data_IF_846408773468
#
_entry.id   IF_846408773468
#
_cell.length_a   1.000
_cell.length_b   1.000
_cell.length_c   1.000
_cell.angle_alpha   90.00
_cell.angle_beta   90.00
_cell.angle_gamma   90.00
#
_symmetry.space_group_name_H-M   'P 1'
#
loop_
_entity.id
_entity.type
_entity.pdbx_description
1 polymer ?
#
# COMPACT_ATOMS: atom_id res chain seq x y z
N UNK A 1 -33.68 -5.08 -12.91
CA UNK A 1 -33.72 -4.37 -12.26
C UNK A 1 -32.82 -5.76 -10.95
N UNK A 2 -31.25 -5.39 -10.14
CA UNK A 2 -30.98 -6.48 -9.53
C UNK A 2 -31.65 -5.68 -8.17
N UNK A 3 -32.55 -6.58 -7.39
CA UNK A 3 -32.44 -6.04 -6.03
C UNK A 3 -31.86 -5.86 -4.96
N UNK A 4 -30.61 -5.16 -5.20
CA UNK A 4 -29.36 -4.63 -4.24
C UNK A 4 -29.13 -3.31 -4.44
N UNK A 5 -28.25 -2.87 -3.96
CA UNK A 5 -27.22 -1.44 -3.55
C UNK A 5 -26.62 -1.58 -5.10
N UNK A 6 -26.79 -0.23 -5.71
CA UNK A 6 -25.81 -0.36 -6.97
C UNK A 6 -24.53 -0.47 -6.97
N UNK A 7 -24.06 -0.22 -5.89
CA UNK A 7 -22.21 -0.74 -5.71
C UNK A 7 -22.34 -2.18 -5.83
N UNK A 8 -23.00 -2.94 -5.40
CA UNK A 8 -23.23 -4.16 -4.65
C UNK A 8 -23.60 -4.76 -6.26
N UNK A 9 -24.90 -4.59 -7.10
CA UNK A 9 -25.12 -4.57 -8.10
C UNK A 9 -23.41 -4.37 -9.53
N UNK A 10 -23.18 -3.55 -9.27
CA UNK A 10 -21.97 -3.47 -9.90
C UNK A 10 -20.33 -4.46 -9.76
N UNK A 11 -20.65 -4.54 -8.86
CA UNK A 11 -19.86 -5.50 -8.39
C UNK A 11 -20.30 -7.13 -8.76
N UNK A 12 -21.46 -7.14 -8.87
CA UNK A 12 -21.64 -8.53 -9.17
C UNK A 12 -21.55 -8.51 -11.03
N UNK A 13 -22.30 -7.43 -11.53
CA UNK A 13 -21.73 -6.94 -13.19
C UNK A 13 -19.85 -7.43 -13.46
N UNK A 14 -19.20 -6.71 -12.62
CA UNK A 14 -17.90 -7.09 -12.87
C UNK A 14 -17.55 -8.56 -12.75
N UNK A 15 -18.14 -9.04 -11.86
CA UNK A 15 -18.03 -10.81 -11.01
C UNK A 15 -18.18 -11.39 -12.53
N UNK A 16 -18.86 -11.28 -13.31
CA UNK A 16 -19.66 -11.57 -15.03
C UNK A 16 -18.48 -11.80 -15.72
N UNK A 17 -18.13 -10.61 -16.37
CA UNK A 17 -17.14 -9.89 -16.62
C UNK A 17 -16.16 -10.62 -16.87
N UNK A 18 -15.59 -11.12 -15.83
CA UNK A 18 -14.04 -10.83 -14.77
C UNK A 18 -14.19 -12.75 -14.48
N UNK A 19 -15.08 -13.91 -14.66
CA UNK A 19 -15.38 -14.82 -14.94
C UNK A 19 -15.12 -15.21 -13.45
N UNK A 20 -15.22 -14.54 -12.49
CA UNK A 20 -15.47 -14.73 -10.97
C UNK A 20 -16.81 -14.99 -10.32
N UNK A 21 -17.75 -14.88 -10.93
CA UNK A 21 -18.74 -14.69 -10.73
C UNK A 21 -19.33 -15.39 -8.81
N UNK A 22 -18.59 -16.59 -8.74
CA UNK A 22 -19.20 -17.89 -7.44
C UNK A 22 -18.95 -17.06 -6.48
N UNK A 23 -17.67 -16.85 -6.25
CA UNK A 23 -17.16 -16.05 -4.99
C UNK A 23 -17.79 -14.36 -4.95
N UNK A 24 -17.98 -13.86 -5.73
CA UNK A 24 -18.37 -12.33 -6.04
C UNK A 24 -20.54 -12.15 -5.30
N UNK A 25 -21.07 -13.30 -5.84
CA UNK A 25 -22.47 -13.60 -5.50
C UNK A 25 -22.27 -14.40 -4.18
N UNK A 26 -21.35 -14.53 -3.48
CA UNK A 26 -21.03 -15.00 -1.87
C UNK A 26 -20.96 -13.57 -1.01
N UNK A 27 -19.82 -12.90 -1.66
CA UNK A 27 -19.75 -11.50 -1.07
C UNK A 27 -20.65 -10.78 -0.97
N UNK A 28 -21.98 -10.62 -2.10
CA UNK A 28 -22.65 -9.77 -1.80
C UNK A 28 -23.56 -10.28 -1.36
N UNK A 29 -23.95 -11.42 -1.48
CA UNK A 29 -25.12 -12.11 -0.56
C UNK A 29 -24.90 -12.04 0.70
N UNK A 30 -23.40 -11.97 1.53
CA UNK A 30 -23.49 -11.41 2.94
C UNK A 30 -23.49 -10.13 3.07
N UNK A 31 -23.07 -9.54 2.19
CA UNK A 31 -23.32 -7.62 2.43
C UNK A 31 -24.41 -7.49 2.41
N UNK A 32 -25.57 -8.23 1.64
CA UNK A 32 -26.60 -7.69 1.41
C UNK A 32 -27.82 -8.51 2.76
N UNK A 33 -26.90 -9.52 4.09
CA UNK A 33 -27.60 -10.12 4.80
C UNK A 33 -26.81 -9.91 5.95
N UNK A 34 -27.38 -10.25 7.02
CA UNK A 34 -26.44 -10.45 8.15
C UNK A 34 -25.05 -10.81 8.19
N UNK A 35 -24.07 -10.46 8.73
CA UNK A 35 -23.11 -11.54 9.07
C UNK A 35 -23.09 -12.66 9.50
N UNK A 36 -22.95 -14.35 9.13
CA UNK A 36 -23.17 -15.47 9.14
C UNK A 36 -22.34 -15.98 10.68
N UNK A 37 -21.15 -14.97 10.90
CA UNK A 37 -20.05 -15.13 12.03
C UNK A 37 -20.91 -14.70 13.21
N UNK A 38 -20.63 -15.43 14.33
CA UNK A 38 -21.61 -15.54 15.71
C UNK A 38 -20.51 -15.28 16.73
N UNK A 39 -20.88 -14.56 17.15
CA UNK A 39 -19.48 -14.28 18.85
C UNK A 39 -20.43 -13.51 20.07
N UNK A 40 -20.37 -15.03 20.52
CA UNK A 40 -21.02 -15.27 21.81
C UNK A 40 -20.64 -14.48 22.68
N UNK A 41 -20.80 -13.85 23.83
CA UNK A 41 -19.63 -13.43 25.05
C UNK A 41 -18.90 -14.28 25.53
N UNK A 42 -19.60 -15.45 26.03
CA UNK A 42 -18.79 -16.65 26.73
C UNK A 42 -17.73 -17.32 26.00
N UNK A 43 -18.01 -17.03 24.58
CA UNK A 43 -16.95 -17.56 23.52
C UNK A 43 -15.95 -16.98 22.69
N UNK A 44 -15.91 -15.63 22.99
CA UNK A 44 -15.27 -14.75 22.24
C UNK A 44 -14.35 -15.33 21.22
N UNK A 45 -13.11 -15.64 22.39
CA UNK A 45 -12.30 -15.97 21.70
C UNK A 45 -12.06 -17.41 20.80
N UNK A 46 -12.93 -18.52 21.40
CA UNK A 46 -12.98 -19.27 20.27
C UNK A 46 -13.78 -19.21 18.92
N UNK A 47 -14.36 -18.23 19.16
CA UNK A 47 -15.27 -17.75 17.66
C UNK A 47 -14.20 -16.86 16.99
N UNK A 48 -13.49 -15.95 17.24
CA UNK A 48 -12.42 -15.43 16.83
C UNK A 48 -11.29 -15.81 16.06
N UNK A 49 -10.71 -17.41 16.74
CA UNK A 49 -10.07 -18.19 16.17
C UNK A 49 -10.93 -19.24 15.40
N UNK A 50 -12.07 -19.13 15.29
CA UNK A 50 -12.73 -20.50 14.26
C UNK A 50 -12.52 -19.13 12.98
N UNK A 51 -12.95 -18.01 13.02
CA UNK A 51 -13.19 -16.79 12.17
C UNK A 51 -11.78 -16.99 11.45
N UNK A 52 -10.73 -16.52 12.06
CA UNK A 52 -9.01 -16.39 11.87
C UNK A 52 -8.69 -17.81 11.11
N UNK A 53 -9.42 -19.19 11.31
CA UNK A 53 -9.34 -20.30 10.40
C UNK A 53 -9.83 -19.41 8.78
N UNK A 54 -10.62 -18.98 8.61
CA UNK A 54 -11.38 -18.94 7.32
C UNK A 54 -10.64 -17.40 6.33
N UNK A 55 -9.72 -16.91 7.74
CA UNK A 55 -9.10 -15.43 6.93
C UNK A 55 -7.96 -16.45 6.02
N UNK A 56 -7.31 -17.38 6.61
CA UNK A 56 -5.94 -18.14 5.98
C UNK A 56 -5.46 -17.01 6.19
N UNK A 57 -4.71 -16.16 6.73
CA UNK A 57 -3.63 -14.97 6.54
C UNK A 57 -4.03 -14.08 5.20
N UNK A 58 -5.35 -14.33 4.65
CA UNK A 58 -5.43 -13.44 3.44
C UNK A 58 -5.89 -12.19 3.63
N UNK A 59 -5.92 -11.62 4.68
CA UNK A 59 -6.57 -10.07 5.27
C UNK A 59 -7.92 -9.21 5.10
N UNK A 60 -8.50 -10.69 4.52
CA UNK A 60 -10.20 -10.04 3.97
C UNK A 60 -11.17 -11.00 4.41
N UNK A 61 -11.77 -10.26 5.36
CA UNK A 61 -13.42 -10.88 5.49
C UNK A 61 -14.60 -11.21 4.48
N UNK A 62 -14.37 -10.57 3.30
CA UNK A 62 -14.89 -11.12 2.16
C UNK A 62 -14.96 -12.07 1.23
N UNK A 63 -13.10 -13.10 1.53
CA UNK A 63 -12.35 -14.23 1.52
C UNK A 63 -12.81 -15.05 2.81
N UNK A 64 -12.95 -14.96 3.46
CA UNK A 64 -13.17 -15.42 4.80
C UNK A 64 -14.52 -16.38 4.87
N UNK A 65 -15.62 -15.13 4.76
CA UNK A 65 -16.70 -15.57 4.08
C UNK A 65 -17.43 -16.14 3.09
N UNK A 66 -16.55 -16.17 2.11
CA UNK A 66 -16.44 -17.13 0.67
C UNK A 66 -15.93 -18.72 1.40
N UNK A 67 -14.86 -18.61 2.06
CA UNK A 67 -14.25 -19.74 2.38
C UNK A 67 -15.79 -20.88 3.36
N UNK A 68 -15.84 -20.10 4.03
CA UNK A 68 -17.05 -20.39 5.65
C UNK A 68 -18.75 -20.66 4.75
N UNK A 69 -18.63 -19.79 3.72
CA UNK A 69 -19.87 -20.63 2.58
C UNK A 69 -19.66 -21.75 2.11
N UNK A 70 -18.46 -21.80 1.33
CA UNK A 70 -18.42 -23.32 0.30
C UNK A 70 -17.73 -24.13 1.47
N UNK A 71 -17.55 -24.05 2.54
CA UNK A 71 -17.41 -25.13 3.05
C UNK A 71 -18.63 -25.54 4.17
N UNK A 72 -19.56 -24.87 4.16
CA UNK A 72 -20.63 -25.16 4.83
C UNK A 72 -21.79 -25.53 3.32
N UNK A 73 -21.34 -25.59 2.05
CA UNK A 73 -22.50 -25.96 0.94
C UNK A 73 -21.79 -27.52 0.96
N UNK A 74 -20.28 -27.54 1.18
CA UNK A 74 -20.10 -29.18 1.00
C UNK A 74 -20.32 -29.66 2.31
N UNK A 75 -20.41 -29.48 3.14
CA UNK A 75 -21.16 -30.08 4.58
C UNK A 75 -22.75 -30.18 4.53
N UNK A 76 -23.24 -29.38 4.14
CA UNK A 76 -25.01 -29.58 3.70
C UNK A 76 -25.04 -30.64 2.59
N UNK A 77 -24.36 -30.67 1.79
CA UNK A 77 -24.28 -31.75 0.59
C UNK A 77 -24.00 -33.43 1.13
N UNK A 78 -23.32 -33.04 2.84
CA UNK A 78 -22.67 -34.69 3.24
C UNK A 78 -24.05 -34.38 4.59
N UNK A 79 -25.32 -33.70 4.39
CA UNK A 79 -26.29 -33.57 5.64
C UNK A 79 -25.62 -33.53 7.23
N UNK A 80 -24.42 -32.67 7.01
CA UNK A 80 -23.49 -32.06 8.62
C UNK A 80 -23.63 -30.69 8.54
N UNK A 81 -23.94 -29.76 7.54
CA UNK A 81 -24.24 -28.09 7.87
C UNK A 81 -24.28 -27.84 8.88
N UNK A 82 -25.28 -28.26 9.98
CA UNK A 82 -25.89 -27.64 11.17
C UNK A 82 -25.01 -28.23 12.12
N UNK A 83 -23.85 -29.79 11.93
CA UNK A 83 -22.52 -29.43 13.01
C UNK A 83 -21.20 -28.52 12.56
N UNK A 84 -21.47 -28.00 11.20
CA UNK A 84 -20.38 -27.78 10.76
C UNK A 84 -20.51 -25.78 11.27
N UNK A 85 -22.20 -25.73 11.24
CA UNK A 85 -22.28 -24.23 11.82
C UNK A 85 -21.72 -24.23 13.54
N UNK A 86 -22.27 -25.04 14.04
CA UNK A 86 -21.86 -25.47 15.84
C UNK A 86 -20.52 -25.40 15.50
N UNK A 87 -19.56 -25.87 14.97
CA UNK A 87 -18.33 -26.24 15.35
C UNK A 87 -17.28 -24.32 14.66
N UNK A 88 -17.93 -24.23 13.91
CA UNK A 88 -17.16 -22.66 13.89
C UNK A 88 -17.85 -21.77 14.12
N UNK A 89 -18.73 -21.46 14.52
CA UNK A 89 -19.79 -20.41 15.24
C UNK A 89 -20.69 -19.59 14.26
N UNK A 90 -20.88 -20.19 12.76
CA UNK A 90 -22.22 -19.97 11.60
C UNK A 90 -23.32 -19.93 12.48
N UNK A 91 -23.75 -19.00 11.83
CA UNK A 91 -25.39 -18.60 12.05
C UNK A 91 -25.81 -19.74 10.80
N UNK A 92 -26.83 -21.07 11.00
CA UNK A 92 -27.29 -21.72 9.33
C UNK A 92 -28.33 -20.88 8.91
N UNK A 93 -29.03 -20.78 9.89
CA UNK A 93 -30.50 -19.63 9.09
C UNK A 93 -29.84 -18.65 8.18
N UNK A 94 -28.34 -18.04 8.20
CA UNK A 94 -28.08 -16.57 7.56
C UNK A 94 -27.14 -17.27 6.66
N UNK A 95 -26.40 -18.78 6.33
CA UNK A 95 -26.40 -19.14 5.48
C UNK A 95 -26.96 -19.48 4.15
N UNK A 96 -28.08 -20.24 5.22
CA UNK A 96 -29.33 -20.40 4.23
C UNK A 96 -30.23 -19.26 3.31
N UNK A 97 -30.14 -17.96 3.86
CA UNK A 97 -30.54 -17.15 3.44
C UNK A 97 -29.66 -16.44 2.36
N UNK A 98 -28.34 -16.66 2.65
CA UNK A 98 -27.34 -15.91 1.54
C UNK A 98 -26.98 -16.91 0.35
N UNK A 99 -27.59 -18.33 0.82
CA UNK A 99 -27.53 -19.44 -0.56
C UNK A 99 -29.02 -18.86 -1.08
N UNK A 100 -30.14 -18.46 -0.91
CA UNK A 100 -31.30 -18.34 -1.30
C UNK A 100 -30.90 -16.79 -2.15
N UNK A 101 -30.47 -15.82 -1.69
CA UNK A 101 -29.75 -14.67 -2.39
C UNK A 101 -28.83 -15.03 -3.50
N UNK A 102 -28.14 -15.93 -3.71
CA UNK A 102 -27.14 -16.38 -4.53
C UNK A 102 -28.08 -17.06 -5.58
N UNK A 103 -28.98 -17.79 -5.57
CA UNK A 103 -29.76 -18.33 -6.67
C UNK A 103 -30.52 -17.08 -7.37
N UNK A 104 -31.46 -16.59 -6.14
CA UNK A 104 -32.34 -15.24 -7.02
C UNK A 104 -31.29 -14.61 -7.71
N UNK A 105 -29.91 -13.98 -7.47
CA UNK A 105 -29.28 -13.15 -8.14
C UNK A 105 -28.96 -13.74 -9.61
N UNK A 106 -28.39 -14.98 -9.31
CA UNK A 106 -27.89 -16.04 -10.59
C UNK A 106 -29.40 -16.02 -11.72
N UNK A 107 -30.61 -16.31 -11.09
CA UNK A 107 -31.70 -16.03 -11.60
C UNK A 107 -32.03 -15.03 -12.42
N UNK A 108 -31.66 -13.66 -11.93
CA UNK A 108 -31.56 -12.70 -12.43
C UNK A 108 -30.96 -12.35 -13.80
N UNK A 109 -29.15 -12.88 -13.13
CA UNK A 109 -28.59 -12.69 -14.49
C UNK A 109 -28.81 -13.30 -15.73
N UNK A 110 -29.65 -14.77 -15.67
CA UNK A 110 -29.75 -15.03 -16.67
C UNK A 110 -31.14 -14.71 -17.32
N UNK A 111 -32.15 -14.08 -16.36
CA UNK A 111 -33.30 -14.06 -17.40
C UNK A 111 -32.77 -12.56 -17.97
N UNK A 112 -32.23 -11.50 -17.72
CA UNK A 112 -31.55 -10.25 -18.32
C UNK A 112 -30.60 -10.83 -19.17
N UNK A 113 -29.96 -12.08 -19.88
CA UNK A 113 -29.12 -12.71 -20.41
C UNK A 113 -27.63 -12.23 -20.45
N UNK A 114 -26.98 -11.80 -19.49
CA UNK A 114 -25.49 -11.63 -19.02
C UNK A 114 -24.75 -13.12 -18.72
N UNK A 115 -25.71 -13.73 -18.32
CA UNK A 115 -25.04 -15.49 -17.80
C UNK A 115 -26.01 -16.51 -18.78
N UNK A 116 -25.37 -17.22 -19.25
CA UNK A 116 -25.81 -18.19 -20.30
C UNK A 116 -25.58 -19.66 -19.17
N UNK A 117 -24.90 -19.96 -18.76
CA UNK A 117 -24.27 -21.05 -17.76
C UNK A 117 -23.40 -20.75 -16.66
N UNK A 118 -24.14 -21.19 -15.35
CA UNK A 118 -23.33 -20.82 -14.33
C UNK A 118 -21.59 -20.89 -14.57
N UNK A 119 -21.50 -22.07 -15.02
CA UNK A 119 -20.26 -22.74 -15.38
C UNK A 119 -19.30 -21.72 -15.89
N UNK A 120 -20.10 -21.15 -17.37
CA UNK A 120 -19.18 -20.48 -18.10
C UNK A 120 -18.62 -19.31 -17.94
N UNK A 121 -19.02 -18.38 -16.45
CA UNK A 121 -18.44 -17.35 -15.68
C UNK A 121 -17.71 -17.37 -14.49
N UNK A 122 -16.97 -18.67 -14.33
CA UNK A 122 -16.57 -18.89 -13.37
C UNK A 122 -14.77 -19.46 -12.95
N UNK A 123 -14.54 -19.15 -14.58
CA UNK A 123 -12.94 -19.56 -15.09
C UNK A 123 -11.95 -18.95 -13.72
N UNK A 124 -11.96 -17.84 -13.32
CA UNK A 124 -11.17 -17.24 -12.87
C UNK A 124 -11.52 -17.46 -10.85
N UNK A 125 -12.37 -18.02 -11.03
CA UNK A 125 -13.58 -18.13 -9.06
C UNK A 125 -12.05 -18.45 -8.11
N UNK A 126 -11.18 -19.23 -8.41
CA UNK A 126 -10.06 -19.49 -7.49
C UNK A 126 -8.77 -17.94 -7.67
N UNK A 127 -9.21 -17.21 -8.22
CA UNK A 127 -7.90 -16.11 -7.96
C UNK A 127 -8.16 -15.20 -7.43
N UNK A 128 -7.80 -15.28 -6.28
CA UNK A 128 -8.05 -14.18 -5.27
C UNK A 128 -7.43 -13.22 -4.91
N UNK A 129 -6.84 -12.64 -6.26
CA UNK A 129 -6.43 -11.46 -6.39
C UNK A 129 -6.66 -10.65 -7.31
N UNK A 130 -7.95 -11.64 -8.09
CA UNK A 130 -8.83 -10.94 -9.01
C UNK A 130 -9.94 -10.50 -8.33
N UNK A 131 -10.74 -11.71 -7.08
CA UNK A 131 -11.54 -11.34 -6.74
C UNK A 131 -11.39 -9.96 -5.78
N UNK A 132 -10.56 -10.00 -4.94
CA UNK A 132 -10.46 -8.98 -4.49
C UNK A 132 -10.30 -7.23 -5.12
N UNK A 133 -9.95 -7.43 -6.73
CA UNK A 133 -10.00 -6.78 -7.48
C UNK A 133 -11.50 -6.11 -7.49
N UNK A 134 -12.10 -7.40 -8.27
CA UNK A 134 -13.77 -7.30 -8.27
C UNK A 134 -14.24 -6.31 -7.02
N UNK A 135 -14.00 -7.14 -5.83
CA UNK A 135 -14.84 -6.44 -4.66
C UNK A 135 -13.94 -4.90 -4.32
N UNK A 136 -12.98 -4.17 -4.53
CA UNK A 136 -12.69 -3.05 -4.47
C UNK A 136 -12.84 -2.65 -5.71
N UNK A 137 -13.78 -2.87 -7.19
CA UNK A 137 -14.82 -2.24 -7.68
C UNK A 137 -15.75 -2.19 -7.67
N UNK A 138 -16.23 -2.88 -6.95
CA UNK A 138 -17.68 -3.06 -6.16
C UNK A 138 -17.89 -1.67 -5.15
N UNK A 139 -17.03 -1.86 -4.08
CA UNK A 139 -16.87 -0.97 -2.60
C UNK A 139 -16.46 0.28 -2.86
N UNK A 140 -15.85 0.72 -4.06
CA UNK A 140 -15.05 1.61 -4.25
C UNK A 140 -16.17 2.79 -3.94
N UNK A 141 -16.18 3.75 -3.32
CA UNK A 141 -15.09 4.88 -2.58
C UNK A 141 -14.41 4.50 -1.36
N UNK A 142 -14.96 3.01 -0.67
CA UNK A 142 -15.00 2.63 0.87
C UNK A 142 -13.61 2.66 0.74
N UNK A 143 -12.60 3.46 1.10
CA UNK A 143 -11.08 2.78 1.42
C UNK A 143 -10.47 3.58 2.16
N UNK A 144 -9.40 3.28 3.17
CA UNK A 144 -8.82 3.22 4.06
C UNK A 144 -7.04 3.03 3.59
N UNK A 145 -6.37 4.06 4.27
CA UNK A 145 -5.33 3.53 4.22
C UNK A 145 -4.33 2.84 4.93
N UNK A 146 -3.43 2.35 5.03
CA UNK A 146 -2.43 1.13 5.96
C UNK A 146 -1.28 1.94 6.04
N UNK A 147 -1.19 2.12 7.70
CA UNK A 147 0.43 2.42 7.75
C UNK A 147 0.84 1.55 9.05
N UNK A 148 1.75 0.54 8.89
CA UNK A 148 2.69 -0.19 9.61
C UNK A 148 2.99 0.00 10.39
N UNK A 149 3.02 0.82 11.89
CA UNK A 149 4.31 0.90 12.65
C UNK A 149 5.17 -0.25 13.00
N UNK A 150 6.25 0.01 14.06
CA UNK A 150 6.71 -0.83 14.80
C UNK A 150 6.16 -1.71 15.46
N UNK A 151 5.21 -1.51 16.16
CA UNK A 151 4.05 -2.55 17.17
C UNK A 151 2.48 -2.25 16.72
N UNK A 152 2.15 -1.09 15.88
CA UNK A 152 0.93 -1.42 14.88
C UNK A 152 0.28 -0.61 14.05
N UNK A 153 -0.93 -0.37 13.59
CA UNK A 153 -1.47 -0.63 12.11
C UNK A 153 -1.94 0.92 12.90
N UNK A 154 -1.96 1.88 11.65
CA UNK A 154 -2.79 3.21 11.67
C UNK A 154 -3.69 3.24 10.86
N UNK A 155 -5.00 3.15 10.60
CA UNK A 155 -5.99 3.39 9.60
C UNK A 155 -6.24 4.67 9.06
N UNK A 156 -6.76 4.93 7.96
CA UNK A 156 -7.42 6.78 7.88
C UNK A 156 -8.38 6.02 6.74
N UNK A 157 -8.94 6.96 6.71
CA UNK A 157 -9.95 7.46 5.69
C UNK A 157 -10.05 8.57 5.11
N UNK A 158 -10.63 8.94 3.92
CA UNK A 158 -10.65 10.53 3.93
C UNK A 158 -11.46 11.24 4.26
N UNK A 159 -12.80 10.92 4.77
CA UNK A 159 -13.90 11.34 5.83
C UNK A 159 -13.26 11.65 6.95
N UNK A 160 -13.01 10.68 7.55
CA UNK A 160 -12.94 10.67 9.02
C UNK A 160 -11.72 10.96 9.65
N UNK A 161 -10.64 11.16 9.07
CA UNK A 161 -9.02 10.67 9.16
C UNK A 161 -8.96 9.29 9.98
N UNK A 162 -8.32 9.33 11.57
CA UNK A 162 -8.39 8.01 11.99
C UNK A 162 -9.44 6.95 12.18
N UNK A 163 -10.19 5.83 11.77
CA UNK A 163 -10.49 5.43 12.42
C UNK A 163 -9.73 3.47 12.72
N UNK A 164 -10.81 3.03 13.49
CA UNK A 164 -10.12 1.43 13.51
C UNK A 164 -11.36 0.66 13.06
N UNK A 165 -10.73 -0.80 12.95
CA UNK A 165 -11.47 -1.88 12.75
C UNK A 165 -12.06 -2.27 13.76
N UNK A 166 -13.47 -3.28 13.54
CA UNK A 166 -14.42 -3.82 14.20
C UNK A 166 -14.11 -4.62 14.62
N UNK A 167 -14.43 -5.43 16.15
CA UNK A 167 -12.69 -6.48 16.82
C UNK A 167 -13.93 -7.89 15.81
N UNK A 168 -14.76 -8.03 15.61
CA UNK A 168 -15.20 -9.60 14.57
C UNK A 168 -14.44 -9.39 13.23
N UNK A 169 -13.76 -8.41 12.88
CA UNK A 169 -12.60 -8.28 11.81
C UNK A 169 -11.83 -9.55 11.56
N UNK A 170 -11.16 -10.00 10.74
CA UNK A 170 -10.12 -10.89 10.51
C UNK A 170 -9.02 -9.99 10.61
N UNK A 171 -8.93 -8.73 10.22
CA UNK A 171 -7.60 -7.72 10.39
C UNK A 171 -7.75 -7.27 11.67
N UNK A 172 -8.38 -6.94 12.30
CA UNK A 172 -8.43 -6.27 13.81
C UNK A 172 -7.22 -6.77 14.59
N UNK A 173 -7.08 -7.72 14.81
CA UNK A 173 -6.24 -8.35 15.79
C UNK A 173 -4.58 -8.65 14.84
N UNK A 174 -4.09 -8.39 13.64
CA UNK A 174 -3.44 -8.45 13.15
C UNK A 174 -2.61 -7.41 13.04
N UNK A 175 -0.85 -7.31 13.59
CA UNK A 175 -0.10 -6.49 13.71
C UNK A 175 0.49 -5.54 12.68
N UNK A 176 0.51 -5.88 12.03
CA UNK A 176 0.99 -5.84 10.24
C UNK A 176 -0.04 -6.36 9.02
N UNK A 177 0.12 -5.10 8.30
CA UNK A 177 -1.03 -5.38 6.89
C UNK A 177 -0.20 -5.43 5.75
N UNK A 178 0.18 -6.72 5.12
CA UNK A 178 1.03 -6.27 3.92
C UNK A 178 0.55 -5.43 2.53
N UNK A 179 -0.45 -4.86 2.64
CA UNK A 179 -1.16 -3.74 1.84
C UNK A 179 -1.30 -2.20 2.39
N UNK A 180 -0.85 -1.78 1.00
CA UNK A 180 -1.39 -0.07 1.51
C UNK A 180 -2.44 0.18 2.07
N UNK A 181 -3.88 -0.84 1.76
CA UNK A 181 -5.09 0.02 1.11
C UNK A 181 -6.41 -1.38 2.12
N UNK A 182 -7.10 -0.87 2.66
CA UNK A 182 -8.10 -1.50 3.27
C UNK A 182 -9.06 -1.02 2.13
N UNK A 183 -10.21 -1.87 1.51
CA UNK A 183 -11.59 -1.27 0.74
C UNK A 183 -12.79 -1.81 2.08
N UNK A 184 -13.44 -1.47 2.30
CA UNK A 184 -14.54 -1.32 3.10
C UNK A 184 -15.84 -1.67 2.62
N UNK A 185 -17.04 -1.86 3.25
CA UNK A 185 -18.69 -1.58 2.57
C UNK A 185 -19.11 -0.60 3.50
N UNK A 186 -19.52 -0.92 5.06
CA UNK A 186 -19.83 0.07 5.41
C UNK A 186 -18.45 0.27 6.89
N UNK A 187 -18.72 1.77 7.36
CA UNK A 187 -18.10 2.60 9.16
C UNK A 187 -19.88 2.55 9.84
N UNK A 188 -19.68 2.43 11.38
CA UNK A 188 -20.05 2.72 12.15
C UNK A 188 -19.42 4.06 13.19
N UNK A 189 -19.93 4.53 13.61
CA UNK A 189 -19.79 5.58 14.47
C UNK A 189 -20.31 5.70 15.75
N UNK A 190 -19.43 4.97 16.79
CA UNK A 190 -20.02 5.02 18.41
C UNK A 190 -18.83 5.86 19.41
N UNK A 191 -18.13 4.99 19.82
CA UNK A 191 -16.86 6.23 19.95
C UNK A 191 -15.94 6.85 19.75
N UNK A 192 -15.55 6.17 18.39
CA UNK A 192 -14.80 6.19 17.77
C UNK A 192 -15.42 5.83 16.48
N UNK A 193 -14.79 5.88 14.59
CA UNK A 193 -15.51 5.74 13.36
C UNK A 193 -14.57 3.55 13.69
N UNK A 194 -15.26 3.10 13.46
CA UNK A 194 -14.96 1.42 12.97
C UNK A 194 -15.41 1.12 11.69
N UNK A 195 -14.86 0.56 11.08
CA UNK A 195 -14.84 -0.05 9.62
C UNK A 195 -15.31 -2.02 10.12
N UNK A 196 -16.41 -2.11 9.25
CA UNK A 196 -17.10 -3.43 10.05
C UNK A 196 -16.57 -4.32 9.49
N UNK A 197 -16.33 -4.20 7.66
CA UNK A 197 -16.03 -5.27 7.24
C UNK A 197 -14.60 -4.62 6.46
N UNK A 198 -13.63 -5.61 6.08
CA UNK A 198 -12.59 -5.02 4.92
C UNK A 198 -12.10 -6.22 4.44
N UNK A 199 -10.86 -5.49 3.39
CA UNK A 199 -10.21 -6.63 2.25
C UNK A 199 -8.81 -5.75 2.08
N UNK A 200 -7.96 -6.26 1.95
CA UNK A 200 -6.77 -5.72 1.83
C UNK A 200 -5.98 -5.85 0.46
N UNK A 201 -6.30 -4.89 -0.28
CA UNK A 201 -5.70 -4.29 -1.33
C UNK A 201 -4.78 -3.52 -2.16
N UNK A 202 -3.97 -3.83 -3.07
CA UNK A 202 -2.76 -3.52 -3.81
C UNK A 202 -2.72 -2.22 -4.48
N UNK A 203 -1.95 -1.31 -4.62
CA UNK A 203 -2.27 -0.36 -5.68
C UNK A 203 -2.40 -0.54 -7.12
N UNK A 204 -2.18 -1.46 -7.96
CA UNK A 204 -2.73 -1.88 -8.93
C UNK A 204 -4.15 -2.08 -9.24
N UNK A 205 -4.47 -2.34 -7.88
CA UNK A 205 -5.85 -2.37 -7.91
C UNK A 205 -6.61 -1.56 -7.82
N UNK A 206 -6.14 -0.58 -7.23
CA UNK A 206 -7.24 0.65 -6.67
C UNK A 206 -6.59 1.18 -8.17
N UNK A 207 -5.55 1.55 -8.62
CA UNK A 207 -5.31 2.17 -10.07
C UNK A 207 -6.23 2.02 -10.96
N UNK A 208 -6.71 0.32 -11.33
CA UNK A 208 -7.75 -0.33 -12.42
C UNK A 208 -8.98 -0.05 -11.76
N UNK A 209 -9.18 -0.75 -10.66
CA UNK A 209 -10.72 -0.72 -10.56
C UNK A 209 -11.45 0.39 -9.10
N UNK A 210 -10.31 1.46 -8.88
CA UNK A 210 -10.73 2.60 -7.88
C UNK A 210 -11.66 3.41 -8.92
N UNK A 211 -11.89 4.90 -8.37
CA UNK A 211 -12.49 5.67 -9.22
C UNK A 211 -11.69 6.91 -10.55
N UNK A 212 -12.07 7.46 -10.89
CA UNK A 212 -11.44 8.63 -12.07
C UNK A 212 -10.09 8.85 -11.56
N UNK A 213 -9.00 8.94 -12.53
CA UNK A 213 -7.98 9.47 -12.47
C UNK A 213 -7.96 10.68 -12.87
N UNK A 214 -7.18 11.30 -12.07
CA UNK A 214 -7.16 12.67 -12.30
C UNK A 214 -5.27 13.39 -12.18
N UNK A 215 -4.49 13.61 -13.27
CA UNK A 215 -3.08 13.81 -13.02
C UNK A 215 -2.82 14.06 -14.25
N UNK A 216 -1.25 14.43 -13.95
CA UNK A 216 -0.42 14.70 -15.41
C UNK A 216 0.48 13.29 -15.32
N UNK A 217 0.00 12.05 -16.30
CA UNK A 217 0.46 11.11 -16.69
C UNK A 217 1.75 11.43 -16.89
N UNK A 218 2.22 12.21 -18.15
CA UNK A 218 3.37 12.83 -18.59
C UNK A 218 4.28 12.79 -17.54
N UNK A 219 4.04 13.20 -16.00
CA UNK A 219 5.01 13.43 -14.67
C UNK A 219 4.87 12.06 -13.73
N UNK A 220 4.21 11.24 -14.40
CA UNK A 220 4.35 10.12 -13.42
C UNK A 220 3.79 9.91 -11.89
N UNK A 221 2.81 11.07 -12.03
CA UNK A 221 1.72 11.53 -10.61
C UNK A 221 0.62 11.15 -11.34
N UNK A 222 -0.28 9.92 -10.93
CA UNK A 222 -1.51 10.17 -10.85
C UNK A 222 -2.71 10.07 -9.83
N UNK A 223 -3.68 11.24 -9.51
CA UNK A 223 -4.31 11.02 -8.05
C UNK A 223 -5.53 10.76 -8.16
N UNK A 224 -5.94 10.10 -7.50
CA UNK A 224 -7.76 10.02 -7.36
C UNK A 224 -8.65 10.60 -6.06
N UNK A 225 -9.91 10.77 -5.91
CA UNK A 225 -10.51 11.73 -4.82
C UNK A 225 -9.91 12.98 -4.61
N UNK A 226 -9.83 14.01 -5.60
CA UNK A 226 -9.07 14.91 -6.03
C UNK A 226 -7.74 15.22 -5.01
N UNK A 227 -6.76 14.08 -5.02
CA UNK A 227 -5.68 14.02 -4.44
C UNK A 227 -5.43 13.32 -2.92
N UNK A 228 -6.58 13.24 -2.49
CA UNK A 228 -6.82 12.19 -1.15
C UNK A 228 -5.88 10.43 -1.54
N UNK A 229 -5.90 10.18 -2.81
CA UNK A 229 -4.91 9.03 -3.41
C UNK A 229 -3.80 9.59 -4.49
N UNK A 230 -2.97 9.44 -3.87
CA UNK A 230 -1.58 9.80 -4.65
C UNK A 230 -0.83 8.53 -4.98
N UNK A 231 -0.07 8.95 -6.01
CA UNK A 231 0.16 7.63 -7.17
C UNK A 231 1.77 8.45 -7.78
N UNK A 232 2.80 7.80 -6.95
CA UNK A 232 3.60 8.21 -7.91
C UNK A 232 4.74 7.11 -8.54
N UNK A 233 5.04 6.95 -9.72
CA UNK A 233 5.71 6.12 -10.63
C UNK A 233 6.40 6.41 -12.13
N UNK A 234 7.23 5.73 -13.04
CA UNK A 234 7.37 6.60 -14.08
C UNK A 234 6.50 6.59 -14.78
N UNK A 235 6.30 7.54 -15.61
CA UNK A 235 5.90 8.06 -16.80
C UNK A 235 5.14 7.36 -17.66
N UNK A 236 5.87 6.30 -18.43
CA UNK A 236 5.47 5.10 -18.70
C UNK A 236 4.51 4.18 -18.34
N UNK A 237 4.63 3.88 -16.77
CA UNK A 237 3.69 3.16 -16.03
C UNK A 237 2.65 3.84 -15.83
N UNK A 238 2.79 4.79 -15.48
CA UNK A 238 1.34 5.72 -15.44
C UNK A 238 0.29 6.02 -16.94
N UNK A 239 0.86 6.37 -17.98
CA UNK A 239 0.41 6.28 -19.08
C UNK A 239 -0.40 4.59 -19.30
N UNK A 240 0.48 3.47 -18.72
CA UNK A 240 0.13 2.42 -19.15
C UNK A 240 -1.22 2.14 -18.38
N UNK A 241 -1.34 2.38 -17.15
CA UNK A 241 -2.48 2.29 -16.37
C UNK A 241 -3.41 2.97 -16.80
N UNK A 242 -3.37 4.07 -17.13
CA UNK A 242 -4.13 4.97 -17.87
C UNK A 242 -5.03 4.24 -18.86
N UNK A 243 -4.24 3.58 -19.78
CA UNK A 243 -4.79 2.97 -21.05
C UNK A 243 -5.33 2.08 -20.98
N UNK A 244 -4.98 1.08 -20.01
CA UNK A 244 -5.30 -0.25 -19.50
C UNK A 244 -6.57 0.24 -18.79
N UNK A 245 -7.17 1.44 -17.78
CA UNK A 245 -7.51 1.41 -17.31
C UNK A 245 -9.18 1.99 -18.12
N UNK A 246 -8.69 2.66 -19.06
CA UNK A 246 -9.67 3.07 -20.16
C UNK A 246 -10.61 1.75 -21.13
N UNK A 247 -9.11 1.22 -21.72
CA UNK A 247 -9.47 -0.47 -22.41
C UNK A 247 -10.62 -1.16 -21.43
N UNK A 248 -10.47 -1.20 -19.87
CA UNK A 248 -11.04 -1.75 -19.20
C UNK A 248 -12.56 -1.43 -19.08
N UNK A 249 -12.31 -0.10 -18.74
CA UNK A 249 -13.94 0.66 -18.69
C UNK A 249 -14.98 0.24 -19.87
N UNK A 250 -14.10 0.31 -21.25
CA UNK A 250 -14.45 0.39 -22.53
C UNK A 250 -15.33 -1.35 -22.89
N UNK A 251 -14.36 -2.29 -22.18
CA UNK A 251 -14.54 -3.61 -22.41
C UNK A 251 -16.21 -3.66 -21.30
N UNK A 252 -15.74 -3.31 -20.09
CA UNK A 252 -17.36 -3.38 -19.41
C UNK A 252 -18.24 -2.53 -20.18
N UNK A 253 -18.05 -1.50 -21.10
CA UNK A 253 -19.30 -0.91 -21.17
C UNK A 253 -20.14 -1.38 -22.54
N UNK A 254 -19.08 -1.89 -23.20
CA UNK A 254 -19.33 -3.00 -24.39
C UNK A 254 -20.38 -3.90 -24.53
N UNK A 255 -19.67 -4.71 -23.24
CA UNK A 255 -20.29 -6.24 -22.41
C UNK A 255 -21.65 -5.76 -21.57
N UNK A 256 -22.12 -4.30 -21.39
CA UNK A 256 -23.44 -4.15 -20.97
C UNK A 256 -24.08 -3.62 -22.16
N UNK A 257 -23.95 -3.02 -23.04
CA UNK A 257 -24.65 -2.64 -24.43
C UNK A 257 -24.61 -3.61 -25.20
N UNK A 258 -23.68 -5.17 -25.51
CA UNK A 258 -23.93 -6.50 -26.50
C UNK A 258 -23.97 -7.33 -25.10
N UNK A 259 -25.18 -7.84 -25.12
CA UNK A 259 -25.56 -9.14 -23.92
C UNK A 259 -24.63 -10.29 -24.55
N UNK A 260 -24.39 -10.64 -25.97
CA UNK A 260 -23.69 -11.75 -26.80
C UNK A 260 -22.11 -11.08 -27.02
N UNK A 261 -22.08 -10.19 -26.54
CA UNK A 261 -20.80 -9.47 -26.72
C UNK A 261 -19.07 -10.70 -25.84
N UNK A 262 -18.82 -11.06 -26.85
CA UNK A 262 -17.76 -12.57 -25.93
C UNK A 262 -16.38 -11.37 -25.73
N UNK A 263 -16.08 -11.70 -24.64
CA UNK A 263 -15.30 -10.81 -23.29
C UNK A 263 -14.02 -12.07 -23.66
N UNK A 264 -14.08 -13.13 -24.49
CA UNK A 264 -13.19 -13.66 -24.57
C UNK A 264 -11.99 -13.37 -25.54
N UNK A 265 -12.45 -12.39 -26.21
CA UNK A 265 -11.64 -11.76 -27.52
C UNK A 265 -10.94 -11.05 -27.20
N UNK A 266 -11.03 -10.38 -26.13
CA UNK A 266 -10.02 -9.33 -25.20
C UNK A 266 -9.20 -10.23 -23.98
N UNK A 267 -9.40 -11.63 -24.38
CA UNK A 267 -8.18 -11.76 -23.30
C UNK A 267 -7.06 -11.91 -22.69
N UNK A 268 -6.32 -11.14 -24.13
CA UNK A 268 -4.68 -10.70 -23.36
C UNK A 268 -4.76 -9.18 -22.34
N UNK A 269 -5.72 -8.56 -22.79
CA UNK A 269 -6.24 -7.81 -21.81
C UNK A 269 -6.57 -8.10 -20.43
N UNK A 270 -7.39 -8.86 -20.10
CA UNK A 270 -7.66 -9.21 -19.01
C UNK A 270 -6.25 -10.04 -18.27
N UNK A 271 -5.81 -11.12 -19.13
CA UNK A 271 -4.57 -11.04 -18.71
C UNK A 271 -3.56 -10.54 -18.24
N UNK A 272 -3.22 -9.11 -19.12
CA UNK A 272 -2.69 -8.18 -18.66
C UNK A 272 -3.02 -7.79 -17.39
N UNK A 273 -4.44 -7.46 -16.92
CA UNK A 273 -5.04 -7.06 -16.00
C UNK A 273 -4.78 -7.98 -14.35
N UNK A 274 -5.09 -9.73 -14.82
CA UNK A 274 -5.04 -10.41 -14.10
C UNK A 274 -3.50 -10.40 -12.98
N UNK A 275 -2.14 -10.49 -14.14
CA UNK A 275 -0.97 -10.44 -13.78
C UNK A 275 -0.79 -8.88 -12.91
N UNK A 276 -1.02 -7.87 -13.33
CA UNK A 276 -0.81 -6.44 -12.75
C UNK A 276 -1.79 -6.92 -11.12
N UNK A 277 -2.14 -7.54 -11.01
CA UNK A 277 -2.90 -7.58 -9.86
C UNK A 277 -2.46 -8.60 -9.06
N UNK A 278 -1.51 -9.43 -9.58
CA UNK A 278 -1.06 -10.86 -8.72
C UNK A 278 -0.12 -10.69 -8.37
N UNK A 279 0.87 -9.44 -9.82
CA UNK A 279 2.35 -9.60 -9.24
C UNK A 279 2.49 -8.52 -8.24
N UNK A 280 1.68 -7.29 -8.13
CA UNK A 280 1.99 -6.01 -7.06
C UNK A 280 3.06 -6.73 -5.63
N UNK A 281 3.81 -5.86 -5.97
CA UNK A 281 4.67 -6.17 -4.95
C UNK A 281 4.16 -5.04 -3.37
N UNK A 282 3.51 -4.50 -4.16
CA UNK A 282 3.18 -3.27 -2.69
C UNK A 282 4.28 -2.89 -2.31
N UNK A 283 5.21 -2.14 -2.74
CA UNK A 283 6.53 -1.47 -3.07
C UNK A 283 6.13 -0.17 -2.64
N UNK A 284 5.16 0.39 -3.34
CA UNK A 284 4.80 1.71 -3.74
C UNK A 284 4.78 2.59 -2.21
N UNK A 285 5.79 3.68 -2.06
CA UNK A 285 5.94 4.75 -1.74
C UNK A 285 5.32 5.53 -1.79
N UNK A 286 3.48 5.19 -0.84
CA UNK A 286 2.28 6.10 -0.41
C UNK A 286 3.00 7.60 0.08
N UNK A 287 1.85 8.72 0.12
CA UNK A 287 2.16 10.10 0.65
C UNK A 287 1.42 10.76 0.88
N UNK A 288 0.32 10.15 1.98
CA UNK A 288 -0.84 11.13 2.32
C UNK A 288 -0.35 12.78 2.60
N UNK A 289 -1.23 13.28 1.87
CA UNK A 289 -1.05 14.53 2.06
C UNK A 289 0.47 15.74 1.53
N UNK A 290 1.60 15.00 0.74
CA UNK A 290 2.19 15.98 0.24
C UNK A 290 1.65 16.95 -0.84
N UNK A 291 1.48 18.38 -0.50
CA UNK A 291 1.27 19.31 -1.58
C UNK A 291 2.16 19.20 -2.31
N UNK A 292 1.88 19.45 -3.77
CA UNK A 292 2.99 19.18 -4.96
C UNK A 292 3.71 20.26 -4.54
N UNK A 293 5.16 20.55 -4.16
CA UNK A 293 5.97 21.50 -4.44
C UNK A 293 5.70 22.29 -5.87
N UNK A 294 5.44 23.47 -6.47
CA UNK A 294 5.22 23.89 -7.90
C UNK A 294 6.42 23.62 -7.98
N UNK A 295 6.47 22.75 -9.29
CA UNK A 295 7.88 22.78 -9.92
C UNK A 295 7.94 24.79 -10.56
N UNK A 296 9.06 24.92 -10.37
CA UNK A 296 9.92 26.03 -10.23
C UNK A 296 10.14 25.89 -12.00
N UNK A 297 9.46 26.41 -12.85
CA UNK A 297 10.14 26.71 -14.47
C UNK A 297 10.86 27.56 -14.16
N UNK A 298 12.03 27.45 -15.30
CA UNK A 298 12.87 28.14 -15.25
C UNK A 298 13.03 29.47 -16.49
N UNK A 299 12.30 30.18 -15.21
CA UNK A 299 12.73 32.29 -15.70
C UNK A 299 12.01 32.64 -14.60
N UNK A 300 13.38 33.28 -13.48
CA UNK A 300 13.38 34.49 -12.97
C UNK A 300 14.47 34.50 -12.25
N UNK A 301 15.56 34.32 -13.23
CA UNK A 301 17.00 35.13 -12.22
C UNK A 301 16.34 36.91 -12.38
N UNK A 302 16.50 37.36 -12.16
CA UNK A 302 16.67 38.76 -11.36
C UNK A 302 15.97 39.60 -10.56
N UNK A 303 16.73 39.97 -9.35
CA UNK A 303 16.04 41.58 -8.78
C UNK A 303 15.09 40.39 -7.54
N UNK A 304 16.17 40.86 -6.42
CA UNK A 304 15.90 41.85 -4.98
C UNK A 304 16.25 41.09 -3.68
N UNK A 305 17.86 41.13 -3.28
CA UNK A 305 18.44 42.54 -2.44
C UNK A 305 17.45 42.61 -1.75
N UNK A 306 18.21 42.31 -0.73
CA UNK A 306 18.45 43.22 1.09
C UNK A 306 16.23 42.93 1.48
N UNK A 307 16.21 42.82 2.56
CA UNK A 307 16.17 43.17 3.94
C UNK A 307 15.72 42.28 4.84
N UNK A 308 16.90 41.74 5.58
CA UNK A 308 16.88 41.50 7.23
C UNK A 308 15.89 41.24 7.91
N UNK A 309 15.59 39.88 8.34
CA UNK A 309 15.82 39.95 9.97
C UNK A 309 15.18 38.54 10.46
N UNK A 310 16.15 37.86 11.06
CA UNK A 310 15.30 36.13 12.21
C UNK A 310 16.37 34.94 12.00
N UNK A 311 17.47 34.85 12.93
CA UNK A 311 17.72 34.07 13.88
C UNK A 311 17.29 32.69 13.45
N UNK A 312 18.46 32.02 12.88
CA UNK A 312 18.37 30.27 13.03
C UNK A 312 19.44 29.29 12.45
N UNK A 313 20.40 29.44 12.93
CA UNK A 313 21.74 28.77 12.34
C UNK A 313 21.81 27.34 12.30
N UNK A 314 21.74 26.21 11.15
CA UNK A 314 21.96 25.35 11.15
C UNK A 314 23.46 24.61 11.49
N UNK A 315 23.53 23.99 12.77
CA UNK A 315 25.14 23.55 13.03
C UNK A 315 25.91 22.87 11.89
N UNK A 316 27.00 23.32 11.64
CA UNK A 316 27.72 22.43 11.09
C UNK A 316 27.73 20.87 11.35
N UNK A 317 28.40 20.87 12.75
CA UNK A 317 28.27 19.48 13.00
C UNK A 317 27.03 18.65 12.92
N UNK A 318 25.70 19.19 12.94
CA UNK A 318 24.70 18.28 12.63
C UNK A 318 24.15 17.94 11.27
N UNK A 319 24.60 18.63 10.58
CA UNK A 319 24.79 18.88 8.96
C UNK A 319 25.71 17.62 8.34
N UNK A 320 27.16 17.48 9.07
CA UNK A 320 27.86 16.92 8.53
C UNK A 320 27.46 15.01 8.81
N UNK A 321 26.90 14.97 10.27
CA UNK A 321 26.79 13.71 10.86
C UNK A 321 25.19 13.40 9.60
N UNK A 322 24.13 14.17 9.65
CA UNK A 322 22.80 13.84 8.81
C UNK A 322 23.47 13.21 7.10
N UNK A 323 24.55 14.11 6.59
CA UNK A 323 24.92 13.14 5.41
C UNK A 323 25.75 12.01 5.10
N UNK A 324 26.49 12.14 6.45
CA UNK A 324 27.05 10.80 7.10
C UNK A 324 26.52 9.43 6.91
N UNK A 325 25.25 9.87 7.65
CA UNK A 325 24.43 9.14 7.94
C UNK A 325 23.55 8.49 6.52
N UNK A 326 23.07 9.97 5.75
CA UNK A 326 22.51 9.34 4.45
C UNK A 326 22.95 8.54 3.60
N UNK A 327 24.57 8.58 3.58
CA UNK A 327 25.17 7.82 2.99
C UNK A 327 25.74 6.54 3.17
N UNK A 328 25.13 6.18 4.56
CA UNK A 328 25.28 4.77 4.89
C UNK A 328 26.89 4.52 5.90
N UNK A 329 27.33 5.56 6.41
CA UNK A 329 28.68 6.13 6.83
C UNK A 329 28.92 6.07 8.39
N UNK A 330 29.85 5.34 8.69
CA UNK A 330 29.96 5.47 10.40
C UNK A 330 29.83 7.47 10.77
N UNK A 331 29.52 7.80 12.10
CA UNK A 331 29.16 8.98 12.55
C UNK A 331 30.76 9.54 12.62
N UNK A 332 31.24 10.47 12.25
CA UNK A 332 32.61 11.88 12.11
C UNK A 332 32.97 11.59 13.80
N UNK A 333 34.17 11.58 13.99
CA UNK A 333 35.14 11.73 15.08
C UNK A 333 35.96 12.68 14.75
N UNK A 334 36.67 13.27 16.15
CA UNK A 334 36.90 14.65 16.41
C UNK A 334 37.82 14.76 17.30
N UNK A 335 39.40 14.72 16.44
CA UNK A 335 40.41 15.13 17.32
C UNK A 335 40.65 16.33 17.65
N UNK A 336 41.31 16.75 18.69
CA UNK A 336 41.54 18.05 18.82
C UNK A 336 42.73 18.42 20.08
N UNK A 337 43.90 19.39 19.27
CA UNK A 337 45.10 19.57 19.58
C UNK A 337 44.69 20.68 20.23
N UNK A 338 45.43 21.07 21.80
CA UNK A 338 45.88 22.35 21.90
C UNK A 338 46.89 22.78 21.45
N UNK A 339 47.24 23.98 21.27
CA UNK A 339 48.16 24.90 20.33
C UNK A 339 49.48 25.73 21.45
N UNK A 340 50.52 26.08 21.23
CA UNK A 340 51.69 27.04 22.20
C UNK A 340 50.47 28.55 22.62
N UNK A 341 50.17 28.98 21.84
CA UNK A 341 49.15 30.31 21.76
C UNK A 341 47.94 29.91 22.32
N UNK A 342 47.10 28.90 22.83
CA UNK A 342 46.37 28.82 24.29
C UNK A 342 45.37 28.50 22.95
N UNK A 343 45.54 28.50 21.34
CA UNK A 343 43.96 28.21 20.79
C UNK A 343 43.88 26.92 20.63
N UNK A 344 42.79 26.05 20.19
CA UNK A 344 42.80 24.61 20.12
C UNK A 344 42.27 24.83 18.49
N UNK A 345 43.01 23.31 17.82
CA UNK A 345 42.50 22.97 16.47
C UNK A 345 41.91 21.79 16.95
N UNK A 346 41.05 21.14 15.84
CA UNK A 346 40.40 19.72 15.93
C UNK A 346 40.36 19.70 14.55
N UNK A 347 40.29 18.39 14.23
CA UNK A 347 40.53 17.30 12.76
C UNK A 347 39.58 16.59 13.08
N UNK A 348 38.53 16.80 12.03
CA UNK A 348 37.20 15.45 11.67
C UNK A 348 37.90 14.71 11.04
N UNK A 349 37.64 13.21 11.41
CA UNK A 349 37.96 11.89 10.89
C UNK A 349 36.69 11.17 10.67
N UNK A 350 36.61 11.05 9.43
CA UNK A 350 35.25 9.72 8.56
C UNK A 350 35.88 8.67 7.43
N UNK A 351 35.31 7.85 7.05
CA UNK A 351 35.64 7.11 6.25
C UNK A 351 37.19 7.30 5.81
N UNK A 352 37.71 7.16 6.72
CA UNK A 352 39.74 7.10 6.81
C UNK A 352 40.54 8.68 5.90
N UNK A 353 39.43 9.71 6.15
CA UNK A 353 39.48 10.97 5.67
C UNK A 353 39.96 11.96 6.74
N UNK A 354 40.56 12.86 6.55
CA UNK A 354 40.88 13.89 7.76
C UNK A 354 41.32 14.74 7.26
N UNK A 355 40.02 15.90 7.94
CA UNK A 355 40.09 17.54 7.56
C UNK A 355 40.07 18.55 9.20
N UNK A 356 41.09 19.16 8.55
CA UNK A 356 41.69 20.14 9.57
C UNK A 356 41.15 21.51 9.77
N UNK A 357 40.41 21.44 10.87
CA UNK A 357 39.87 22.77 10.94
C UNK A 357 40.65 24.28 11.46
N UNK A 358 40.33 25.49 11.43
CA UNK A 358 40.89 26.26 11.62
C UNK A 358 41.49 26.63 13.47
N UNK A 359 42.71 27.34 13.89
CA UNK A 359 42.80 27.40 15.01
C UNK A 359 41.68 28.14 16.02
N UNK A 360 40.97 27.98 16.67
CA UNK A 360 39.84 28.41 17.14
C UNK A 360 40.03 28.53 18.79
N UNK A 361 39.71 29.70 19.57
CA UNK A 361 39.88 29.82 21.03
C UNK A 361 38.86 28.73 22.10
N UNK A 362 38.10 28.47 21.40
CA UNK A 362 36.99 27.59 22.25
C UNK A 362 37.35 26.13 21.51
N UNK A 363 37.04 24.81 21.79
CA UNK A 363 37.26 23.41 21.60
C UNK A 363 36.06 23.19 20.65
N UNK A 364 34.84 23.56 20.73
CA UNK A 364 33.67 23.52 20.44
C UNK A 364 33.67 24.14 18.88
N UNK A 365 34.39 25.69 18.76
CA UNK A 365 34.26 26.08 17.91
C UNK A 365 35.69 25.33 16.98
N UNK A 366 36.63 25.48 17.43
CA UNK A 366 37.72 24.41 16.60
C UNK A 366 37.09 23.08 15.86
N UNK A 367 35.64 22.57 16.79
CA UNK A 367 35.33 21.58 15.84
C UNK A 367 34.55 21.46 15.02
N UNK A 368 33.22 22.77 15.31
CA UNK A 368 32.14 23.77 13.97
C UNK A 368 33.31 23.72 12.74
N UNK A 369 34.43 24.42 13.16
CA UNK A 369 35.57 25.02 11.58
C UNK A 369 35.85 23.36 11.08
N UNK A 370 36.41 22.41 12.25
CA UNK A 370 36.58 21.26 10.85
C UNK A 370 35.48 20.73 10.09
N UNK A 371 34.57 20.86 11.33
CA UNK A 371 33.05 19.98 10.34
C UNK A 371 32.92 21.19 9.42
N UNK A 372 32.66 22.04 8.92
CA UNK A 372 32.78 23.26 8.01
C UNK A 372 33.74 23.10 7.00
N UNK A 373 35.08 22.71 7.12
CA UNK A 373 35.83 22.84 5.95
C UNK A 373 35.81 20.92 5.31
N UNK A 374 35.06 19.92 6.22
CA UNK A 374 34.53 18.78 6.15
C UNK A 374 33.29 18.79 4.76
N UNK A 375 32.52 19.60 5.28
CA UNK A 375 31.61 19.93 4.24
C UNK A 375 31.43 20.58 3.18
N UNK A 376 32.28 21.97 3.29
CA UNK A 376 33.11 22.10 2.02
C UNK A 376 33.58 21.72 1.01
N UNK A 377 34.37 20.50 1.55
CA UNK A 377 35.20 19.62 0.58
C UNK A 377 33.43 18.42 -0.26
N UNK A 378 32.97 18.18 0.54
CA UNK A 378 31.88 17.23 0.18
C UNK A 378 30.86 18.12 -0.85
N UNK A 379 30.41 19.47 -0.59
CA UNK A 379 29.71 19.66 -1.21
C UNK A 379 30.30 20.67 -2.88
N UNK A 380 31.51 20.39 -2.96
CA UNK A 380 32.55 20.95 -3.81
C UNK A 380 32.99 22.29 -4.25
N UNK A 381 32.63 22.77 -3.48
CA UNK A 381 32.72 24.37 -3.45
C UNK A 381 34.44 24.74 -3.45
N UNK A 382 35.40 24.24 -3.51
CA UNK A 382 36.81 24.77 -3.79
C UNK A 382 37.26 23.58 -5.06
N UNK A 383 37.51 24.20 -6.40
CA UNK A 383 38.52 24.12 -7.27
C UNK A 383 38.13 22.67 -8.29
N UNK A 384 37.58 23.09 -9.84
CA UNK A 384 37.82 22.60 -11.10
C UNK A 384 36.88 20.99 -11.11
N UNK A 385 35.94 21.25 -11.91
CA UNK A 385 35.10 20.58 -12.66
C UNK A 385 35.16 19.11 -12.56
N UNK A 386 37.20 18.41 -12.84
CA UNK A 386 37.81 17.36 -13.30
C UNK A 386 37.66 16.23 -12.00
N UNK A 387 37.63 16.98 -10.99
CA UNK A 387 37.83 16.04 -9.40
C UNK A 387 36.18 16.21 -8.50
N UNK A 388 35.24 16.68 -9.17
CA UNK A 388 34.19 16.21 -8.60
C UNK A 388 33.45 15.13 -8.77
N UNK A 389 33.94 14.20 -10.05
CA UNK A 389 33.40 12.59 -10.63
C UNK A 389 34.44 12.02 -9.36
N UNK A 390 35.77 11.90 -8.87
CA UNK A 390 36.95 11.32 -8.55
C UNK A 390 35.63 11.42 -7.05
N UNK A 391 35.59 12.95 -6.12
CA UNK A 391 34.88 12.90 -4.72
C UNK A 391 33.87 11.78 -4.99
N UNK A 392 32.73 12.27 -5.47
CA UNK A 392 31.79 11.01 -5.37
C UNK A 392 32.13 9.25 -5.41
N UNK A 393 33.37 9.31 -6.12
CA UNK A 393 33.90 8.16 -6.09
C UNK A 393 34.60 7.72 -4.72
N UNK A 394 34.86 8.38 -4.23
CA UNK A 394 35.13 8.34 -3.01
C UNK A 394 34.51 7.47 -2.10
N UNK A 395 32.73 8.40 -2.23
CA UNK A 395 31.77 8.26 -1.47
C UNK A 395 31.09 6.75 -1.43
N UNK A 396 31.29 6.28 -2.97
CA UNK A 396 30.82 5.35 -3.27
C UNK A 396 31.78 3.65 -3.16
N UNK A 397 33.09 3.95 -3.23
CA UNK A 397 34.20 2.59 -2.37
C UNK A 397 33.76 2.22 -1.30
N UNK A 398 32.65 1.04 -0.98
CA UNK A 398 32.49 0.36 0.06
C UNK A 398 34.24 -0.32 0.29
N UNK A 399 34.59 0.33 1.48
CA UNK A 399 35.93 -0.30 2.31
C UNK A 399 35.73 -1.87 1.90
N UNK A 400 36.39 -2.24 1.24
CA UNK A 400 36.87 -4.36 1.42
C UNK A 400 37.96 -3.90 2.87
N UNK A 401 37.50 -4.55 3.80
CA UNK A 401 38.02 -4.75 4.71
C UNK A 401 38.83 -6.08 5.01
N UNK A 402 40.03 -6.22 4.95
CA UNK A 402 40.79 -7.64 4.82
C UNK A 402 39.72 -8.82 6.04
N UNK A 403 39.43 -10.19 5.12
CA UNK A 403 39.06 -11.24 5.68
C UNK A 403 40.51 -12.08 5.30
N UNK A 404 42.52 -12.07 6.26
CA UNK A 404 42.88 -12.59 6.26
C UNK A 404 43.06 -13.18 7.90
N UNK A 405 42.20 -14.42 7.75
CA UNK A 405 42.71 -14.90 8.69
C UNK A 405 43.80 -16.23 8.60
N UNK A 406 45.32 -15.37 9.18
CA UNK A 406 46.40 -16.29 9.15
C UNK A 406 46.00 -16.81 10.78
N UNK A 407 45.42 -17.92 10.98
CA UNK A 407 46.21 -18.35 12.45
C UNK A 407 46.77 -20.44 11.53
N UNK A 408 48.20 -19.99 11.21
CA UNK A 408 49.18 -21.62 11.12
C UNK A 408 48.84 -22.29 12.69
N UNK A 409 48.83 -23.64 11.61
CA UNK A 409 49.02 -24.84 12.73
C UNK A 409 50.58 -24.25 13.81
N UNK A 410 50.00 -25.22 14.96
CA UNK A 410 51.30 -25.45 15.43
C UNK A 410 51.14 -27.26 16.31
N UNK A 411 51.51 -28.00 15.60
CA UNK A 411 51.51 -29.54 16.23
C UNK A 411 50.38 -30.21 16.36
#
# INVERSE_FOLDING_TARGET
MLPVEPKLGKMIILGVVFNCLDPVLTVVAGLSARDPFLMPFDKKDLAESAKAQFSARDFSDHLALVRAYDGWKDAERQQSGYEYCWKNFLSAQTLKAMDSLRKQFLYLLKDIGLVDSFQSCNAWSNDEHLVRAIICGGLFPGICSVVNKEKSISLKTMEDGGVLLYSNSVNAQEPQIPYPWLVFNEKVKVNAVFLRDSTAISDSVVLLFGGSISGKALDGHLMMLGGYLEFFMSPSLANTYVSLKRELNELVHKKLLDRNFDVGSHGELLEAVRLLVSEDQCEGKFVFGRKPSPKKSAKELQKNVISTKGSGGANPKSHLQTLLARAGHQSPSYKITRLTNCKFRATVIFNGLNFVGQPSSSKKEAEKDAAAEALQWLTGETQSSSKAVEHMSALLKKSKSKKQLHSTKWR
#
